data_IF_727640544272
#
_entry.id   IF_727640544272
#
_cell.length_a   1.000
_cell.length_b   1.000
_cell.length_c   1.000
_cell.angle_alpha   90.00
_cell.angle_beta   90.00
_cell.angle_gamma   90.00
#
_symmetry.space_group_name_H-M   'P 1'
#
loop_
_entity.id
_entity.type
_entity.pdbx_description
1 polymer ?
#
# COMPACT_ATOMS: atom_id res chain seq x y z
N UNK A 1 6.53 6.87 -47.82
CA UNK A 1 5.91 5.68 -47.10
C UNK A 1 7.22 4.45 -46.23
N UNK A 2 7.31 6.01 -45.47
CA UNK A 2 7.94 4.74 -44.51
C UNK A 2 7.92 5.95 -42.81
N UNK A 3 6.66 6.22 -42.54
CA UNK A 3 6.65 6.30 -40.82
C UNK A 3 5.27 5.74 -40.18
N UNK A 4 4.43 4.57 -40.63
CA UNK A 4 3.15 4.27 -40.12
C UNK A 4 3.95 3.13 -39.70
N UNK A 5 5.04 2.12 -39.76
CA UNK A 5 5.07 0.71 -39.40
C UNK A 5 6.04 0.80 -37.33
N UNK A 6 6.55 1.77 -37.16
CA UNK A 6 7.43 2.10 -35.91
C UNK A 6 6.33 2.16 -34.71
N UNK A 7 5.28 3.17 -34.99
CA UNK A 7 4.42 3.64 -33.68
C UNK A 7 3.65 2.17 -33.74
N UNK A 8 3.05 1.45 -34.55
CA UNK A 8 2.29 0.37 -34.12
C UNK A 8 3.05 -0.94 -33.31
N UNK A 9 4.26 -1.26 -33.71
CA UNK A 9 5.25 -1.78 -33.26
C UNK A 9 5.46 -1.71 -31.39
N UNK A 10 5.79 -0.23 -31.07
CA UNK A 10 6.25 0.07 -29.79
C UNK A 10 4.64 0.30 -29.31
N UNK A 11 4.03 0.49 -29.33
CA UNK A 11 2.30 0.12 -28.60
C UNK A 11 2.37 -1.10 -28.26
N UNK A 12 2.29 -1.73 -29.52
CA UNK A 12 2.14 -3.27 -29.05
C UNK A 12 2.95 -3.85 -27.96
N UNK A 13 4.36 -3.52 -28.04
CA UNK A 13 5.35 -3.97 -26.79
C UNK A 13 5.44 -3.65 -25.38
N UNK A 14 4.24 -2.23 -25.77
CA UNK A 14 4.11 -1.78 -24.07
C UNK A 14 2.67 -2.34 -23.60
N UNK A 15 1.74 -2.74 -24.63
CA UNK A 15 0.50 -3.20 -24.04
C UNK A 15 0.81 -4.94 -24.02
N UNK A 16 1.82 -5.97 -24.25
CA UNK A 16 2.00 -6.79 -23.82
C UNK A 16 2.81 -6.74 -22.85
N UNK A 17 3.64 -5.93 -22.61
CA UNK A 17 4.23 -5.57 -21.14
C UNK A 17 3.51 -5.27 -19.83
N UNK A 18 1.99 -4.59 -20.31
CA UNK A 18 1.06 -3.87 -19.48
C UNK A 18 0.50 -5.57 -18.92
N UNK A 19 -0.20 -6.41 -20.14
CA UNK A 19 -0.79 -7.70 -20.32
C UNK A 19 -0.10 -8.52 -19.15
N UNK A 20 1.27 -8.81 -19.74
CA UNK A 20 1.94 -9.88 -18.65
C UNK A 20 2.45 -8.84 -17.38
N UNK A 21 2.28 -8.10 -17.21
CA UNK A 21 2.80 -7.48 -15.87
C UNK A 21 1.20 -7.64 -14.84
N UNK A 22 -0.02 -8.03 -15.68
CA UNK A 22 -1.49 -7.74 -15.54
C UNK A 22 -1.85 -9.53 -15.51
N UNK A 23 -0.87 -10.10 -15.91
CA UNK A 23 -1.15 -11.51 -16.01
C UNK A 23 -0.43 -12.51 -14.97
N UNK A 24 1.03 -11.44 -14.92
CA UNK A 24 1.62 -11.83 -13.34
C UNK A 24 1.15 -11.60 -12.53
N UNK A 25 0.48 -10.13 -11.68
CA UNK A 25 -0.45 -9.91 -11.19
C UNK A 25 -1.74 -10.86 -10.40
N UNK A 26 -2.29 -10.87 -11.85
CA UNK A 26 -3.23 -12.11 -12.07
C UNK A 26 -2.81 -13.70 -11.24
N UNK A 27 -1.37 -14.09 -11.88
CA UNK A 27 -0.65 -15.23 -11.38
C UNK A 27 -0.93 -15.49 -10.10
N UNK A 28 0.30 -14.10 -9.49
CA UNK A 28 0.50 -13.74 -7.90
C UNK A 28 -1.25 -14.04 -7.25
N UNK A 29 -2.00 -12.95 -7.64
CA UNK A 29 -3.19 -13.18 -6.72
C UNK A 29 -3.74 -15.20 -6.83
N UNK A 30 -3.90 -16.07 -8.12
CA UNK A 30 -3.84 -16.97 -8.20
C UNK A 30 -2.60 -18.30 -7.78
N UNK A 31 -1.77 -17.79 -7.77
CA UNK A 31 -0.62 -18.57 -7.11
C UNK A 31 -0.68 -18.57 -5.41
N UNK A 32 -1.44 -18.16 -4.94
CA UNK A 32 -1.54 -17.72 -3.02
C UNK A 32 -3.05 -18.13 -2.78
N UNK A 33 -4.28 -18.99 -3.86
CA UNK A 33 -4.98 -19.32 -3.72
C UNK A 33 -4.45 -20.82 -3.41
N UNK A 34 -4.54 -21.14 -2.01
CA UNK A 34 -4.18 -22.58 -1.23
C UNK A 34 -5.24 -23.83 -2.45
N UNK A 35 -4.76 -24.64 -2.68
CA UNK A 35 -5.43 -25.39 -3.42
C UNK A 35 -6.87 -26.38 -2.90
N UNK A 36 -7.39 -25.84 -1.66
CA UNK A 36 -8.73 -26.06 -1.14
C UNK A 36 -9.87 -25.09 -1.78
N UNK A 37 -8.91 -23.74 -2.58
CA UNK A 37 -9.95 -22.89 -2.65
C UNK A 37 -9.94 -22.85 -4.25
N UNK A 38 -9.36 -23.85 -4.78
CA UNK A 38 -9.16 -23.93 -6.14
C UNK A 38 -10.10 -25.13 -6.27
N UNK A 39 -10.06 -26.19 -5.49
CA UNK A 39 -11.75 -27.24 -5.52
C UNK A 39 -12.74 -26.68 -5.22
N UNK A 40 -12.68 -25.80 -4.35
CA UNK A 40 -14.00 -24.97 -4.27
C UNK A 40 -14.80 -23.89 -5.28
N UNK A 41 -13.36 -23.18 -5.95
CA UNK A 41 -14.06 -22.25 -7.25
C UNK A 41 -14.54 -23.97 -8.37
N UNK A 42 -13.96 -24.77 -7.99
CA UNK A 42 -14.48 -25.43 -9.53
C UNK A 42 -15.67 -26.70 -9.21
N UNK A 43 -15.91 -26.63 -8.24
CA UNK A 43 -17.14 -27.39 -7.28
C UNK A 43 -18.62 -26.34 -7.56
N UNK A 44 -18.59 -25.19 -7.76
CA UNK A 44 -19.75 -24.10 -8.16
C UNK A 44 -20.04 -23.56 -6.35
N UNK A 45 -19.71 -24.31 -4.92
CA UNK A 45 -20.17 -24.09 -4.04
C UNK A 45 -20.26 -22.82 -3.59
N UNK A 46 -21.09 -21.84 -3.34
CA UNK A 46 -21.34 -20.94 -2.64
C UNK A 46 -20.47 -20.72 -1.63
N UNK A 47 -18.81 -20.06 -2.02
CA UNK A 47 -17.61 -20.00 -0.66
C UNK A 47 -17.74 -18.52 -0.80
N UNK A 48 -18.67 -17.73 -0.33
CA UNK A 48 -19.00 -16.46 0.10
C UNK A 48 -18.48 -17.23 1.84
N UNK A 49 -17.32 -17.63 2.64
CA UNK A 49 -17.27 -17.55 3.82
C UNK A 49 -16.45 -16.27 4.09
N UNK A 50 -17.37 -15.62 4.93
CA UNK A 50 -16.96 -14.45 5.29
C UNK A 50 -15.35 -14.27 5.94
N UNK A 51 -14.59 -13.10 5.01
CA UNK A 51 -13.41 -13.37 5.53
C UNK A 51 -12.78 -12.70 6.68
N UNK A 52 -11.99 -14.00 7.13
CA UNK A 52 -11.96 -14.45 8.37
C UNK A 52 -10.86 -13.36 9.00
N UNK A 53 -11.15 -12.97 10.05
CA UNK A 53 -10.61 -11.69 10.75
C UNK A 53 -10.07 -11.85 12.04
N UNK A 54 -8.98 -11.43 12.75
CA UNK A 54 -8.74 -11.57 13.85
C UNK A 54 -9.82 -10.86 15.00
N UNK A 55 -10.07 -10.30 16.13
CA UNK A 55 -10.57 -9.82 16.84
C UNK A 55 -9.87 -8.35 16.84
N UNK A 56 -10.73 -7.09 16.71
CA UNK A 56 -10.44 -5.83 16.58
C UNK A 56 -9.69 -4.83 17.44
N UNK A 57 -8.41 -4.43 16.85
CA UNK A 57 -7.40 -3.93 17.60
C UNK A 57 -7.22 -2.62 17.32
N UNK A 58 -7.72 -2.09 18.40
CA UNK A 58 -7.65 -0.55 18.30
C UNK A 58 -6.45 0.53 18.64
N UNK A 59 -6.02 1.73 17.62
CA UNK A 59 -4.70 1.96 18.18
C UNK A 59 -5.43 3.87 17.37
N UNK A 60 -4.89 4.38 18.64
CA UNK A 60 -5.17 5.67 18.56
C UNK A 60 -3.84 6.79 18.65
N UNK A 61 -4.49 7.73 17.38
CA UNK A 61 -3.23 8.24 16.97
C UNK A 61 -3.64 9.96 17.13
N UNK A 62 -2.48 10.81 17.41
CA UNK A 62 -2.72 12.26 17.72
C UNK A 62 -2.57 12.82 16.77
N UNK A 63 -3.99 13.23 16.59
CA UNK A 63 -3.47 14.81 15.31
C UNK A 63 -3.23 15.90 15.97
N UNK A 64 -2.63 16.62 15.36
CA UNK A 64 -2.12 18.33 15.36
C UNK A 64 -2.66 19.24 14.51
N UNK A 65 -3.59 20.28 14.95
CA UNK A 65 -3.64 21.05 13.90
C UNK A 65 -2.69 22.00 13.37
N UNK A 66 -1.72 21.76 13.41
CA UNK A 66 -0.83 22.87 12.17
C UNK A 66 -0.84 21.80 10.96
N UNK A 67 -1.44 20.66 10.83
CA UNK A 67 -1.70 20.00 9.57
C UNK A 67 -2.93 20.00 9.34
N UNK A 68 -3.12 19.72 8.09
CA UNK A 68 -4.65 19.43 7.36
C UNK A 68 -5.55 18.44 7.69
N UNK A 69 -6.33 18.64 8.37
CA UNK A 69 -6.85 17.45 9.16
C UNK A 69 -7.78 15.84 8.10
N UNK A 70 -7.82 16.10 6.70
CA UNK A 70 -8.58 15.91 5.61
C UNK A 70 -7.16 14.94 5.17
N UNK A 71 -6.13 15.41 5.01
CA UNK A 71 -4.61 14.89 4.61
C UNK A 71 -4.33 13.74 5.75
N UNK A 72 -3.96 14.50 6.96
CA UNK A 72 -4.30 13.61 8.15
C UNK A 72 -5.22 12.16 7.90
N UNK A 73 -6.15 12.40 7.84
CA UNK A 73 -7.54 11.01 8.34
C UNK A 73 -7.38 10.46 6.43
N UNK A 74 -6.93 10.71 5.51
CA UNK A 74 -6.80 10.09 3.99
C UNK A 74 -5.59 8.79 4.62
N UNK A 75 -4.61 9.57 4.78
CA UNK A 75 -2.96 8.75 5.28
C UNK A 75 -3.56 7.83 6.28
N UNK A 76 -3.93 7.92 7.31
CA UNK A 76 -4.19 7.01 8.46
C UNK A 76 -5.59 6.05 8.08
N UNK A 77 -6.18 6.59 6.66
CA UNK A 77 -7.13 5.29 6.88
C UNK A 77 -6.31 4.60 5.51
N UNK A 78 -5.54 5.23 5.19
CA UNK A 78 -4.74 4.24 3.76
C UNK A 78 -3.80 3.46 4.72
N UNK A 79 -3.26 3.57 5.61
CA UNK A 79 -2.12 3.19 6.69
C UNK A 79 -3.25 1.97 7.45
N UNK A 80 -4.46 2.14 7.98
CA UNK A 80 -5.49 1.23 8.19
C UNK A 80 -6.05 -0.17 7.24
N UNK A 81 -6.06 0.50 6.00
CA UNK A 81 -6.45 -0.37 4.94
C UNK A 81 -5.38 -0.94 4.67
N UNK A 82 -4.33 -0.42 4.80
CA UNK A 82 -3.03 -1.65 3.94
C UNK A 82 -2.76 -2.47 5.32
N UNK A 83 -3.08 -2.35 6.67
CA UNK A 83 -2.75 -3.70 7.34
C UNK A 83 -3.78 -4.61 7.55
N UNK A 84 -4.97 -4.13 7.16
CA UNK A 84 -6.16 -4.99 7.13
C UNK A 84 -6.15 -5.79 5.75
N UNK A 85 -5.29 -5.83 4.52
CA UNK A 85 -4.86 -6.51 3.26
C UNK A 85 -3.72 -7.25 3.89
N UNK A 86 -3.35 -7.50 4.82
CA UNK A 86 -2.30 -8.41 5.46
C UNK A 86 -2.74 -9.80 6.16
N UNK A 87 -2.14 -10.90 6.03
CA UNK A 87 -2.67 -11.95 6.80
C UNK A 87 -2.18 -11.51 8.00
N UNK A 88 -2.32 -12.46 9.30
CA UNK A 88 -1.92 -12.61 10.12
C UNK A 88 0.00 -13.14 9.71
N UNK A 89 0.04 -14.43 9.11
CA UNK A 89 1.03 -14.61 8.74
C UNK A 89 2.66 -13.65 8.14
N UNK A 90 1.47 -12.74 6.88
CA UNK A 90 2.21 -11.61 6.63
C UNK A 90 3.13 -10.40 6.99
N UNK A 91 1.58 -10.07 7.73
CA UNK A 91 2.67 -9.32 8.61
C UNK A 91 3.62 -9.64 9.86
N UNK A 92 3.47 -10.95 10.55
CA UNK A 92 4.56 -11.71 11.43
C UNK A 92 5.92 -11.52 10.55
N UNK A 93 5.91 -12.18 9.36
CA UNK A 93 6.95 -12.41 8.49
C UNK A 93 7.53 -10.77 8.29
N UNK A 94 6.68 -9.79 8.19
CA UNK A 94 6.73 -8.27 7.41
C UNK A 94 7.93 -7.85 8.71
N UNK A 95 6.82 -7.50 10.34
CA UNK A 95 7.65 -7.36 11.33
C UNK A 95 8.67 -7.78 11.37
N UNK A 96 9.05 -9.14 11.02
CA UNK A 96 10.31 -10.06 11.87
C UNK A 96 11.32 -9.44 10.87
N UNK A 97 11.34 -9.02 9.70
CA UNK A 97 12.35 -8.63 8.62
C UNK A 97 12.20 -6.88 8.63
N UNK A 98 11.10 -6.51 9.51
CA UNK A 98 11.55 -5.31 9.65
C UNK A 98 12.84 -5.29 11.00
N UNK A 99 12.70 -5.66 12.01
CA UNK A 99 13.46 -5.43 13.33
C UNK A 99 14.45 -5.96 12.79
N UNK A 100 14.98 -6.97 11.43
CA UNK A 100 16.06 -7.26 12.04
C UNK A 100 16.83 -6.65 10.84
N UNK A 101 15.95 -5.86 9.49
CA UNK A 101 16.77 -5.25 8.76
C UNK A 101 16.78 -4.17 8.46
N UNK A 102 15.67 -3.59 9.13
CA UNK A 102 14.76 -1.99 8.88
C UNK A 102 14.16 -2.28 7.61
N UNK A 103 14.74 -0.82 7.19
CA UNK A 103 14.01 -0.23 5.52
C UNK A 103 14.52 -1.20 4.61
N UNK A 104 13.47 -1.69 4.09
CA UNK A 104 14.19 -2.51 2.89
C UNK A 104 14.50 -1.42 1.30
N UNK A 105 15.85 -1.80 0.88
CA UNK A 105 16.38 -0.94 -0.19
C UNK A 105 15.60 -1.15 -1.30
N UNK A 106 15.04 -2.30 -1.86
CA UNK A 106 14.45 -2.19 -2.95
C UNK A 106 12.79 -1.71 -2.55
N UNK A 107 12.75 -0.79 -1.73
CA UNK A 107 11.89 0.28 -1.80
C UNK A 107 11.80 1.71 -2.59
N UNK A 108 13.15 1.98 -2.59
CA UNK A 108 13.95 2.86 -3.42
C UNK A 108 13.30 3.09 -5.27
N UNK A 109 13.17 2.32 -5.70
CA UNK A 109 12.80 2.00 -7.13
C UNK A 109 10.64 2.11 -7.12
N UNK A 110 10.06 1.10 -6.14
CA UNK A 110 8.66 1.44 -5.94
C UNK A 110 8.56 3.17 -5.61
N UNK A 111 9.30 3.70 -5.02
CA UNK A 111 8.92 5.13 -4.61
C UNK A 111 9.68 5.61 -5.61
N UNK A 112 10.48 5.75 -6.17
CA UNK A 112 10.80 6.48 -7.46
C UNK A 112 9.65 6.80 -8.53
N UNK A 113 9.33 5.34 -8.34
CA UNK A 113 7.94 5.19 -9.81
C UNK A 113 6.57 5.58 -9.52
N UNK A 114 6.34 5.67 -8.04
CA UNK A 114 5.05 6.84 -7.56
C UNK A 114 5.52 8.23 -7.67
N UNK A 115 6.70 8.46 -7.52
CA UNK A 115 6.53 10.02 -7.54
C UNK A 115 6.91 10.21 -8.73
N UNK A 116 7.31 9.63 -10.01
CA UNK A 116 7.50 9.80 -11.24
C UNK A 116 5.77 10.43 -11.57
N UNK A 117 4.91 8.91 -11.39
CA UNK A 117 3.88 9.08 -11.22
C UNK A 117 3.01 10.00 -10.98
N UNK A 118 3.01 10.37 -9.94
CA UNK A 118 2.41 11.63 -9.27
C UNK A 118 2.78 12.89 -10.08
N UNK A 119 3.86 13.36 -10.40
CA UNK A 119 4.40 14.38 -10.82
C UNK A 119 3.92 14.32 -12.58
N UNK A 120 3.37 12.98 -13.01
CA UNK A 120 3.24 13.08 -14.64
C UNK A 120 1.45 13.62 -14.44
N UNK A 121 0.89 13.08 -13.59
CA UNK A 121 -0.65 13.19 -13.04
C UNK A 121 -0.72 14.75 -12.74
N UNK A 122 0.15 15.42 -11.44
CA UNK A 122 -0.04 16.78 -11.38
C UNK A 122 0.51 17.79 -12.98
N UNK A 123 1.20 17.43 -13.64
CA UNK A 123 1.27 18.18 -14.69
C UNK A 123 0.10 18.06 -15.32
N UNK A 124 -0.48 16.77 -15.81
CA UNK A 124 -1.72 16.57 -16.72
C UNK A 124 -3.19 17.36 -15.86
N UNK A 125 -3.02 17.58 -14.87
CA UNK A 125 -4.06 18.15 -13.90
C UNK A 125 -4.14 19.82 -14.03
N UNK A 126 -2.66 20.33 -13.93
CA UNK A 126 -2.33 21.53 -14.28
C UNK A 126 -2.11 22.01 -15.57
N UNK A 127 -2.23 21.27 -16.79
CA UNK A 127 -2.56 21.25 -17.81
C UNK A 127 -4.02 21.90 -18.70
N UNK A 128 -4.65 20.71 -18.07
CA UNK A 128 -6.10 20.79 -17.51
C UNK A 128 -6.90 21.74 -17.11
N UNK A 129 -6.06 22.42 -16.21
CA UNK A 129 -6.70 23.72 -15.75
C UNK A 129 -6.20 25.06 -16.59
N UNK A 130 -5.46 24.34 -17.77
CA UNK A 130 -5.14 25.54 -18.39
C UNK A 130 -3.87 26.27 -18.91
N UNK A 131 -2.95 25.04 -17.95
CA UNK A 131 -1.28 26.18 -17.80
C UNK A 131 -0.55 25.54 -19.12
N UNK A 132 0.13 26.10 -19.19
CA UNK A 132 1.36 25.83 -20.25
C UNK A 132 2.20 24.43 -19.75
N UNK A 133 2.65 23.21 -20.20
CA UNK A 133 3.55 22.36 -20.13
C UNK A 133 4.56 22.91 -19.09
N UNK A 134 5.25 24.06 -19.65
CA UNK A 134 6.38 24.43 -18.47
C UNK A 134 6.04 24.97 -17.17
N UNK A 135 4.89 25.51 -17.05
CA UNK A 135 4.26 26.27 -16.11
C UNK A 135 3.79 24.91 -15.46
N UNK A 136 3.54 23.85 -15.90
CA UNK A 136 2.88 23.18 -15.23
C UNK A 136 3.69 22.01 -14.77
N UNK A 137 4.74 21.54 -15.25
CA UNK A 137 6.08 20.88 -15.06
C UNK A 137 6.91 22.14 -13.28
N UNK A 138 7.44 22.97 -13.74
CA UNK A 138 7.31 24.18 -12.97
C UNK A 138 7.05 23.98 -11.30
N UNK A 139 5.22 23.85 -11.28
CA UNK A 139 4.86 23.92 -10.52
C UNK A 139 4.45 22.54 -9.57
N UNK A 140 4.36 21.30 -10.75
CA UNK A 140 4.54 19.54 -10.23
C UNK A 140 5.80 19.97 -9.42
N UNK A 141 6.95 19.81 -9.68
CA UNK A 141 8.13 20.06 -9.23
C UNK A 141 8.11 20.43 -7.84
N UNK A 142 7.30 22.03 -7.55
CA UNK A 142 7.50 22.24 -6.29
C UNK A 142 6.16 21.63 -5.90
N UNK A 143 5.18 21.08 -5.97
CA UNK A 143 4.44 20.38 -5.29
C UNK A 143 4.76 18.66 -4.66
N UNK A 144 5.66 18.65 -5.40
CA UNK A 144 6.16 17.05 -5.20
C UNK A 144 7.35 17.21 -4.19
N UNK A 145 8.02 18.33 -3.95
CA UNK A 145 8.75 18.46 -2.99
C UNK A 145 8.23 18.75 -1.63
N UNK A 146 7.05 18.85 -1.48
CA UNK A 146 5.92 18.49 -0.07
C UNK A 146 5.58 17.43 -0.03
N UNK A 147 6.07 16.58 -0.99
CA UNK A 147 5.32 15.14 -1.10
C UNK A 147 6.27 13.91 -0.32
N UNK A 148 5.66 12.90 0.19
CA UNK A 148 6.73 11.48 0.15
C UNK A 148 5.68 10.76 -0.45
N UNK A 149 6.64 9.39 -0.96
CA UNK A 149 5.99 8.47 -1.47
C UNK A 149 5.44 7.76 0.01
N UNK A 150 3.98 7.34 -0.15
CA UNK A 150 3.14 6.06 1.06
C UNK A 150 3.39 4.82 0.65
N UNK A 151 4.02 4.50 2.08
CA UNK A 151 3.74 2.88 2.30
C UNK A 151 2.45 2.74 2.75
N UNK A 152 1.40 2.17 2.46
CA UNK A 152 0.20 1.79 2.91
C UNK A 152 0.18 -0.15 3.07
N UNK A 153 0.27 -0.23 4.70
CA UNK A 153 0.86 0.46 5.71
C UNK A 153 2.12 0.45 5.74
N UNK A 154 3.23 1.38 6.31
CA UNK A 154 4.31 1.83 6.39
C UNK A 154 5.02 0.71 6.87
N UNK A 155 6.46 0.04 6.45
CA UNK A 155 7.32 -1.17 6.85
C UNK A 155 7.01 -1.13 8.51
N UNK A 156 7.18 0.03 9.13
CA UNK A 156 6.85 -0.53 10.62
C UNK A 156 6.44 -1.06 10.83
N UNK A 157 4.82 -0.81 10.09
CA UNK A 157 3.59 -1.42 10.71
C UNK A 157 3.61 -2.89 9.83
N UNK A 158 4.21 -3.35 9.32
CA UNK A 158 4.32 -4.61 8.75
C UNK A 158 4.12 -4.71 7.08
N UNK A 159 4.23 -2.90 6.57
CA UNK A 159 3.81 -3.30 4.90
C UNK A 159 4.87 -3.70 3.92
N UNK A 160 4.77 -3.86 3.16
CA UNK A 160 5.58 -4.72 1.94
C UNK A 160 6.06 -3.20 1.45
N UNK A 161 7.69 -3.18 1.21
CA UNK A 161 8.67 -2.29 0.69
C UNK A 161 7.94 -2.05 -0.43
N UNK A 162 7.46 -3.25 -1.62
CA UNK A 162 7.07 -2.68 -2.94
C UNK A 162 5.87 -1.90 -3.19
N UNK A 163 5.35 -2.19 -1.90
CA UNK A 163 3.54 -1.42 -1.60
C UNK A 163 3.56 0.00 -1.36
N UNK A 164 3.38 0.99 -2.71
CA UNK A 164 3.62 2.09 -2.57
C UNK A 164 1.98 2.71 -3.01
N UNK A 165 1.11 3.29 -2.28
CA UNK A 165 -0.12 3.67 -2.91
C UNK A 165 -0.20 4.78 -3.38
N UNK A 166 0.86 5.77 -3.73
CA UNK A 166 0.76 6.69 -4.23
C UNK A 166 1.61 7.82 -3.14
N UNK A 167 1.35 9.24 -3.17
CA UNK A 167 1.87 10.31 -2.83
C UNK A 167 1.18 11.00 -1.86
N UNK A 168 1.72 11.76 -0.83
CA UNK A 168 0.99 13.02 0.50
C UNK A 168 1.84 13.45 0.74
N UNK A 169 1.17 14.41 1.59
CA UNK A 169 1.77 15.27 2.48
C UNK A 169 3.18 14.74 3.51
N UNK A 170 4.22 15.28 3.59
CA UNK A 170 5.71 14.61 4.06
C UNK A 170 5.93 14.93 5.44
N UNK A 171 4.91 16.00 5.63
CA UNK A 171 4.38 16.25 7.10
C UNK A 171 3.80 15.49 8.15
N UNK A 172 3.04 15.19 7.64
CA UNK A 172 1.56 14.62 7.84
C UNK A 172 2.08 12.63 7.79
N UNK A 173 2.72 12.56 6.82
CA UNK A 173 3.45 11.14 6.79
C UNK A 173 4.65 10.68 7.86
N UNK A 174 5.74 12.00 8.20
CA UNK A 174 6.62 11.66 9.16
C UNK A 174 5.86 11.82 10.64
N UNK A 175 4.91 12.69 10.79
CA UNK A 175 4.05 12.38 11.77
C UNK A 175 3.65 11.03 12.24
N UNK A 176 2.77 10.66 11.58
CA UNK A 176 2.14 9.02 11.51
C UNK A 176 3.22 7.96 11.94
N UNK A 177 4.25 8.01 10.83
CA UNK A 177 5.62 7.51 11.12
C UNK A 177 5.87 7.32 12.55
N UNK A 178 6.04 8.63 12.90
CA UNK A 178 6.83 8.58 14.17
C UNK A 178 5.97 8.57 15.62
N UNK A 179 4.68 8.31 15.31
CA UNK A 179 3.77 7.62 16.45
C UNK A 179 3.48 6.16 16.55
N UNK A 180 4.03 5.09 15.33
CA UNK A 180 4.23 3.78 14.89
C UNK A 180 5.27 3.78 16.25
N UNK A 181 6.11 4.19 15.87
CA UNK A 181 7.29 3.80 17.12
C UNK A 181 6.84 3.17 18.57
N UNK A 182 6.05 4.27 18.68
CA UNK A 182 5.32 4.06 20.13
C UNK A 182 3.97 3.41 20.41
N UNK A 183 3.32 2.61 19.34
CA UNK A 183 2.19 1.61 19.32
C UNK A 183 2.37 0.69 18.66
N UNK A 184 3.71 0.39 17.82
CA UNK A 184 3.47 -0.97 16.87
C UNK A 184 3.63 -2.17 17.76
N UNK A 185 4.63 -1.69 19.25
CA UNK A 185 5.01 -3.13 20.15
C UNK A 185 3.56 -3.64 20.71
N UNK A 186 2.60 -2.57 20.95
CA UNK A 186 1.16 -3.20 21.50
C UNK A 186 0.30 -4.00 20.56
N UNK A 187 0.68 -3.53 19.60
CA UNK A 187 -0.30 -4.45 17.78
C UNK A 187 0.41 -5.67 17.91
N UNK A 188 1.83 -5.51 17.60
CA UNK A 188 2.98 -6.93 17.71
C UNK A 188 2.37 -8.19 18.81
N UNK A 189 2.47 -7.10 19.95
CA UNK A 189 1.92 -8.30 21.19
C UNK A 189 0.64 -8.67 21.10
N UNK A 190 -0.59 -8.66 20.71
CA UNK A 190 -1.75 -8.83 20.17
C UNK A 190 -1.93 -9.54 19.16
N UNK A 191 -1.20 -9.36 18.48
CA UNK A 191 -1.40 -10.05 16.84
C UNK A 191 -0.61 -11.55 17.49
N UNK A 192 0.65 -11.55 17.75
CA UNK A 192 1.26 -12.71 18.45
C UNK A 192 0.19 -13.72 19.28
N UNK A 193 -0.05 -13.17 20.71
CA UNK A 193 -1.20 -13.29 21.11
C UNK A 193 -2.19 -13.89 20.51
N UNK A 194 -2.92 -13.81 19.77
CA UNK A 194 -3.99 -14.07 19.15
C UNK A 194 -3.56 -15.39 18.50
N UNK A 195 -2.44 -15.27 17.65
CA UNK A 195 -1.74 -16.34 16.67
C UNK A 195 -0.92 -17.45 17.18
N UNK A 196 -0.74 -17.51 18.50
CA UNK A 196 -0.47 -18.61 19.42
C UNK A 196 -1.22 -19.99 19.29
N UNK A 197 -2.74 -19.62 19.16
CA UNK A 197 -4.31 -20.19 19.01
C UNK A 197 -4.12 -20.95 17.77
N UNK A 198 -3.34 -20.44 16.47
CA UNK A 198 -3.73 -20.75 15.62
C UNK A 198 -2.26 -22.01 14.41
N UNK A 199 -3.38 -22.47 13.65
CA UNK A 199 -2.14 -23.03 12.73
C UNK A 199 -2.01 -22.30 11.78
N UNK A 200 -0.87 -22.84 11.41
CA UNK A 200 -0.04 -22.10 10.39
C UNK A 200 -0.88 -21.74 9.10
N UNK A 201 -2.30 -22.96 8.68
CA UNK A 201 -3.11 -22.84 7.48
C UNK A 201 -4.14 -21.33 8.12
N UNK A 202 -4.54 -21.42 9.50
CA UNK A 202 -5.32 -19.99 9.96
C UNK A 202 -4.34 -19.11 9.85
N UNK A 203 -3.12 -19.16 10.01
CA UNK A 203 -2.27 -17.72 9.97
C UNK A 203 -2.29 -17.39 8.37
N UNK A 204 -2.50 -17.90 7.66
CA UNK A 204 -2.03 -17.75 6.08
C UNK A 204 -3.66 -17.65 5.63
N UNK A 205 -4.43 -17.49 5.88
CA UNK A 205 -5.76 -17.27 5.94
C UNK A 205 -6.60 -16.55 6.30
N UNK A 206 -6.58 -16.01 8.05
CA UNK A 206 -6.96 -15.08 8.87
C UNK A 206 -6.12 -13.51 8.29
N UNK A 207 -7.15 -12.48 7.86
CA UNK A 207 -6.68 -11.05 8.04
C UNK A 207 -6.72 -10.74 9.32
N UNK A 208 -5.69 -9.04 9.44
CA UNK A 208 -6.02 -8.69 10.62
C UNK A 208 -6.72 -7.60 10.38
N UNK A 209 -7.60 -6.93 11.53
CA UNK A 209 -8.58 -6.01 11.87
C UNK A 209 -8.50 -4.91 12.47
N UNK A 210 -7.30 -3.98 12.54
CA UNK A 210 -7.12 -2.85 12.86
C UNK A 210 -7.88 -2.17 12.65
N UNK A 211 -8.33 -1.25 13.82
CA UNK A 211 -8.88 0.03 13.84
C UNK A 211 -7.61 0.94 13.97
N UNK A 212 -7.66 2.42 13.01
CA UNK A 212 -7.16 3.38 13.58
C UNK A 212 -7.99 4.72 13.68
N UNK A 213 -7.65 5.28 14.94
CA UNK A 213 -8.72 6.32 15.20
C UNK A 213 -7.71 7.34 15.34
N UNK A 214 -8.01 8.81 15.57
CA UNK A 214 -7.23 9.91 15.93
C UNK A 214 -8.16 10.41 16.60
N UNK A 215 -7.21 11.45 17.58
CA UNK A 215 -7.97 12.70 18.74
C UNK A 215 -6.69 13.89 18.38
N UNK A 216 -7.56 14.85 18.11
CA UNK A 216 -7.17 16.43 18.42
C UNK A 216 -6.59 16.47 19.12
N UNK A 217 -5.65 17.91 19.58
CA UNK A 217 -4.80 18.50 20.16
C UNK A 217 -5.95 19.69 21.18
#
# INVERSE_FOLDING_TARGET
MVADFVTGVVIGEILDGIMAATQNKLRSIFANYDATMREALESGEDVLDEIKRIDEIEVEFNYNSKFDEAEFARQLADQQKGMNELTVREYLDNRQKYIEQGRAIESNAAQQAAREKAFVDKVDELQDAGLSLKEAEEQAEKWLDTQAALHNPDQVAGGYASNVGGVGDKGVNSSIGSQWRYRIDGVDAQIKKMAESMSEAEKNSTYLNVKLAHKGD
#
